data_IF_686017517119
#
_entry.id   IF_686017517119
#
_cell.length_a   1.000
_cell.length_b   1.000
_cell.length_c   1.000
_cell.angle_alpha   90.00
_cell.angle_beta   90.00
_cell.angle_gamma   90.00
#
_symmetry.space_group_name_H-M   'P 1'
#
loop_
_entity.id
_entity.type
_entity.pdbx_description
1 polymer ?
#
# COMPACT_ATOMS: atom_id res chain seq x y z
N UNK A 1 -20.45 13.62 31.42
CA UNK A 1 -20.36 12.55 30.28
C UNK A 1 -19.70 13.09 28.95
N UNK A 2 -18.49 12.82 28.48
CA UNK A 2 -17.32 13.07 27.54
C UNK A 2 -18.52 12.66 26.03
N UNK A 3 -18.97 13.41 24.83
CA UNK A 3 -19.32 12.84 23.76
C UNK A 3 -18.28 12.03 23.15
N UNK A 4 -18.47 10.77 22.19
CA UNK A 4 -17.51 10.40 21.86
C UNK A 4 -16.72 10.88 20.39
N UNK A 5 -15.39 11.64 19.85
CA UNK A 5 -14.90 12.02 19.36
C UNK A 5 -15.33 11.43 17.90
N UNK A 6 -16.31 11.41 16.93
CA UNK A 6 -16.47 10.99 15.51
C UNK A 6 -14.92 11.22 15.09
N UNK A 7 -14.25 10.69 15.24
CA UNK A 7 -12.71 10.60 14.29
C UNK A 7 -13.37 10.00 13.20
N UNK A 8 -13.25 10.98 11.94
CA UNK A 8 -13.69 10.71 10.36
C UNK A 8 -12.71 9.89 10.23
N UNK A 9 -12.89 8.83 9.32
CA UNK A 9 -12.59 7.28 8.78
C UNK A 9 -11.03 8.21 7.61
N UNK A 10 -9.82 7.73 7.67
CA UNK A 10 -8.72 7.86 7.13
C UNK A 10 -9.35 7.10 5.64
N UNK A 11 -8.80 8.18 4.35
CA UNK A 11 -9.38 7.55 3.22
C UNK A 11 -8.38 7.23 2.70
N UNK A 12 -7.90 6.34 2.02
CA UNK A 12 -7.03 6.19 0.76
C UNK A 12 -7.81 6.24 -0.69
N UNK A 13 -6.62 7.33 -1.66
CA UNK A 13 -7.64 7.44 -2.80
C UNK A 13 -6.60 7.42 -3.83
N UNK A 14 -6.69 6.63 -5.03
CA UNK A 14 -5.63 5.88 -5.97
C UNK A 14 -5.45 7.90 -7.29
N UNK A 15 -4.53 7.89 -6.96
CA UNK A 15 -4.58 9.40 -8.35
C UNK A 15 -4.37 8.95 -10.06
N UNK A 16 -4.89 7.67 -10.16
CA UNK A 16 -4.55 6.89 -11.53
C UNK A 16 -6.15 6.19 -11.54
N UNK A 17 -6.73 5.73 -10.81
CA UNK A 17 -8.10 4.99 -10.74
C UNK A 17 -9.15 5.26 -9.79
N UNK A 18 -10.57 4.85 -10.38
CA UNK A 18 -11.53 4.87 -9.24
C UNK A 18 -11.48 4.58 -7.86
N UNK A 19 -10.11 3.91 -7.50
CA UNK A 19 -10.24 3.04 -6.60
C UNK A 19 -10.10 3.96 -5.01
N UNK A 20 -10.53 3.91 -4.11
CA UNK A 20 -10.91 4.68 -2.89
C UNK A 20 -11.04 3.32 -2.06
N UNK A 21 -10.96 3.50 -0.71
CA UNK A 21 -10.79 2.69 0.27
C UNK A 21 -10.37 3.28 1.94
N UNK A 22 -11.13 2.88 2.44
CA UNK A 22 -10.80 3.01 4.22
C UNK A 22 -9.33 2.67 4.51
N UNK A 23 -8.61 3.27 5.37
CA UNK A 23 -7.76 2.69 5.95
C UNK A 23 -7.29 2.84 7.38
N UNK A 24 -6.35 1.80 8.24
CA UNK A 24 -6.33 2.29 9.50
C UNK A 24 -5.17 2.37 9.61
N UNK A 25 -4.10 2.34 8.66
CA UNK A 25 -2.64 2.66 9.48
C UNK A 25 -1.84 2.96 7.97
N UNK A 26 -0.78 3.96 7.96
CA UNK A 26 0.38 3.99 7.07
C UNK A 26 1.50 4.40 7.46
N UNK A 27 2.38 2.92 7.02
CA UNK A 27 3.33 2.21 8.12
C UNK A 27 3.98 1.43 7.27
N UNK A 28 5.86 1.47 7.34
CA UNK A 28 6.48 0.69 6.95
C UNK A 28 6.30 -0.75 7.71
N UNK A 29 5.74 -0.95 8.70
CA UNK A 29 6.11 -2.10 9.81
C UNK A 29 4.30 -2.46 10.26
N UNK A 30 3.94 -3.86 9.47
CA UNK A 30 2.89 -4.79 9.72
C UNK A 30 3.18 -5.53 11.02
N UNK A 31 2.45 -5.36 12.21
CA UNK A 31 2.55 -6.11 13.75
C UNK A 31 1.10 -6.86 13.83
N UNK A 32 1.64 -8.33 13.51
CA UNK A 32 0.36 -9.34 13.63
C UNK A 32 0.30 -9.57 15.73
N UNK A 33 -0.47 -8.87 16.31
CA UNK A 33 -1.13 -8.84 17.12
C UNK A 33 -1.66 -10.43 17.56
N UNK A 34 -1.57 -10.74 16.91
CA UNK A 34 -2.29 -12.56 16.96
C UNK A 34 -1.27 -13.73 16.75
N UNK A 35 -0.48 -13.58 15.81
CA UNK A 35 0.91 -14.99 16.05
C UNK A 35 2.09 -14.86 17.07
N UNK A 36 1.52 -16.02 17.46
CA UNK A 36 2.85 -15.94 18.60
C UNK A 36 4.00 -16.57 17.89
N UNK A 37 5.47 -15.58 17.90
CA UNK A 37 6.58 -15.57 17.01
C UNK A 37 7.16 -16.98 17.08
N UNK A 38 7.46 -17.68 15.62
CA UNK A 38 8.58 -18.56 15.82
C UNK A 38 9.70 -18.02 15.65
N UNK A 39 10.59 -17.78 16.26
CA UNK A 39 12.04 -17.87 16.22
C UNK A 39 12.65 -16.43 15.91
N UNK A 40 12.59 -15.97 17.28
CA UNK A 40 13.44 -14.37 17.46
C UNK A 40 14.62 -15.10 18.47
N UNK A 41 15.48 -14.85 18.76
CA UNK A 41 17.03 -15.27 19.61
C UNK A 41 16.83 -14.66 20.97
N UNK A 42 17.23 -15.77 21.87
CA UNK A 42 16.61 -15.47 23.05
C UNK A 42 17.33 -14.41 23.87
N UNK A 43 16.88 -13.27 24.61
CA UNK A 43 17.30 -12.51 25.40
C UNK A 43 15.76 -12.45 26.51
N UNK A 44 15.62 -13.46 27.49
CA UNK A 44 14.85 -13.99 28.96
C UNK A 44 14.96 -12.47 29.69
N UNK A 45 13.64 -11.63 29.19
CA UNK A 45 13.39 -10.35 29.57
C UNK A 45 12.41 -10.59 30.60
N UNK A 46 12.19 -11.12 31.97
CA UNK A 46 11.17 -11.52 33.10
C UNK A 46 10.04 -10.32 33.38
N UNK A 47 9.58 -9.37 32.13
CA UNK A 47 8.47 -8.92 32.16
C UNK A 47 7.76 -9.02 30.62
N UNK A 48 7.05 -10.21 31.19
CA UNK A 48 5.86 -10.41 30.13
C UNK A 48 5.20 -9.78 29.21
N UNK A 49 6.08 -9.37 27.94
CA UNK A 49 5.32 -9.03 26.84
C UNK A 49 5.53 -10.38 25.86
N UNK A 50 4.48 -10.95 25.35
CA UNK A 50 4.71 -12.04 23.97
C UNK A 50 5.02 -11.33 22.93
N UNK A 51 6.06 -11.96 22.46
CA UNK A 51 6.97 -11.37 21.17
C UNK A 51 5.87 -11.62 20.03
N UNK A 52 5.26 -10.45 19.45
CA UNK A 52 4.38 -10.25 18.29
C UNK A 52 5.69 -10.44 16.81
N UNK A 53 5.10 -10.98 15.96
CA UNK A 53 5.76 -11.43 14.77
C UNK A 53 5.45 -9.93 14.08
N UNK A 54 6.43 -9.30 13.80
CA UNK A 54 6.79 -7.81 13.07
C UNK A 54 7.12 -8.08 11.88
N UNK A 55 6.06 -8.45 10.67
CA UNK A 55 6.51 -8.02 9.61
C UNK A 55 7.33 -6.58 8.99
N UNK A 56 8.43 -6.44 8.48
CA UNK A 56 8.86 -4.55 7.95
C UNK A 56 8.82 -4.98 6.27
N UNK A 57 7.94 -4.29 6.02
CA UNK A 57 7.62 -3.63 5.14
C UNK A 57 9.19 -2.78 4.21
N UNK A 58 9.06 -2.74 3.00
CA UNK A 58 10.35 -2.18 2.51
C UNK A 58 9.91 -0.61 2.21
N UNK A 59 8.68 -0.37 1.83
CA UNK A 59 7.89 1.01 1.97
C UNK A 59 7.10 1.42 2.90
N UNK A 60 6.42 2.45 3.13
CA UNK A 60 5.88 2.68 3.61
C UNK A 60 4.44 2.53 2.85
N UNK A 61 3.28 1.72 3.90
CA UNK A 61 2.20 1.65 2.86
C UNK A 61 0.84 1.88 3.03
N UNK A 62 -0.46 1.86 2.58
CA UNK A 62 -1.68 2.34 3.26
C UNK A 62 -2.29 0.31 3.58
N UNK A 63 -2.93 0.45 5.11
CA UNK A 63 -2.98 -0.77 5.61
C UNK A 63 -4.72 -0.87 5.44
N UNK A 64 -5.34 -1.70 5.26
CA UNK A 64 -6.69 -1.97 5.42
C UNK A 64 -6.80 -2.92 6.56
N UNK A 65 -7.46 -3.16 8.04
CA UNK A 65 -7.49 -4.59 8.39
C UNK A 65 -8.38 -5.31 7.30
N UNK A 66 -8.12 -6.88 7.50
CA UNK A 66 -8.98 -7.79 6.69
C UNK A 66 -10.27 -8.05 7.02
N UNK A 67 -11.04 -7.67 6.27
CA UNK A 67 -12.39 -7.62 6.48
C UNK A 67 -13.30 -9.32 6.58
N UNK A 68 -12.52 -9.89 5.83
CA UNK A 68 -12.55 -11.23 5.71
C UNK A 68 -11.47 -12.38 6.80
N UNK A 69 -11.25 -11.56 7.79
CA UNK A 69 -10.53 -12.67 8.88
C UNK A 69 -11.78 -12.59 9.77
N UNK A 70 -12.15 -13.80 9.66
CA UNK A 70 -13.55 -14.40 10.71
C UNK A 70 -12.93 -13.73 11.98
N UNK A 71 -13.97 -13.40 12.63
CA UNK A 71 -13.85 -13.10 14.31
C UNK A 71 -14.49 -14.17 14.54
N UNK A 72 -13.74 -15.55 14.53
CA UNK A 72 -14.04 -16.93 15.42
C UNK A 72 -14.33 -16.59 16.54
N UNK A 73 -15.75 -16.96 17.30
CA UNK A 73 -15.83 -16.56 18.61
C UNK A 73 -15.10 -15.23 18.90
N UNK A 74 -15.79 -15.08 20.50
CA UNK A 74 -15.49 -13.39 20.76
C UNK A 74 -13.96 -13.72 21.60
N UNK A 75 -13.54 -15.54 21.66
CA UNK A 75 -12.03 -15.70 22.21
C UNK A 75 -11.36 -16.08 21.54
N UNK A 76 -11.42 -16.47 20.01
CA UNK A 76 -10.58 -17.30 19.46
C UNK A 76 -10.44 -16.31 18.02
N UNK A 77 -9.42 -15.41 17.66
CA UNK A 77 -8.87 -14.25 16.48
C UNK A 77 -7.85 -16.06 15.92
N UNK A 78 -8.16 -16.30 14.60
CA UNK A 78 -7.26 -17.45 14.19
C UNK A 78 -6.23 -16.53 13.72
N UNK A 79 -5.14 -16.62 14.59
CA UNK A 79 -3.71 -16.44 15.20
C UNK A 79 -2.96 -16.91 13.88
N UNK A 80 -3.62 -17.50 13.11
CA UNK A 80 -2.58 -18.21 11.99
C UNK A 80 -2.67 -17.29 10.43
N UNK A 81 -4.04 -16.27 10.88
CA UNK A 81 -4.69 -15.49 9.63
C UNK A 81 -4.03 -14.14 9.72
N UNK A 82 -3.04 -13.40 8.26
CA UNK A 82 -2.49 -11.96 8.45
C UNK A 82 -4.05 -11.01 8.44
N UNK A 83 -4.12 -10.04 9.71
CA UNK A 83 -5.30 -9.15 9.58
C UNK A 83 -5.30 -8.05 8.77
N UNK A 84 -3.81 -7.76 7.90
CA UNK A 84 -4.43 -6.51 7.10
C UNK A 84 -3.99 -6.87 5.95
N UNK A 85 -4.09 -5.63 5.00
CA UNK A 85 -4.01 -6.02 3.46
C UNK A 85 -3.20 -4.58 2.51
N UNK A 86 -2.57 -5.01 2.06
CA UNK A 86 -2.09 -3.22 1.43
C UNK A 86 -2.70 -3.09 0.11
N UNK A 87 -3.35 -1.87 0.34
CA UNK A 87 -4.30 -0.95 -0.63
C UNK A 87 -3.41 -0.31 -1.86
N UNK A 88 -2.29 -0.07 -1.38
CA UNK A 88 -1.52 1.12 -2.16
C UNK A 88 -0.03 1.86 -1.52
N UNK A 89 0.37 2.60 -2.14
CA UNK A 89 1.62 3.32 -1.23
C UNK A 89 1.53 4.63 -2.13
N UNK A 90 2.87 5.44 -2.12
CA UNK A 90 2.72 6.87 -2.67
C UNK A 90 3.96 6.48 -3.27
N UNK A 91 3.98 7.60 -4.81
CA UNK A 91 4.43 7.28 -5.83
C UNK A 91 5.85 8.03 -5.12
N UNK A 92 6.76 7.27 -5.27
CA UNK A 92 8.13 7.58 -5.41
C UNK A 92 8.93 9.01 -5.89
N UNK A 93 8.15 9.39 -7.14
CA UNK A 93 8.62 10.74 -7.58
C UNK A 93 7.60 11.38 -7.39
N UNK A 94 6.40 11.66 -7.47
CA UNK A 94 5.82 12.69 -7.49
C UNK A 94 4.26 12.40 -6.11
N UNK A 95 4.91 11.52 -5.31
CA UNK A 95 4.83 11.68 -3.99
C UNK A 95 2.83 11.38 -3.64
N UNK A 96 2.49 11.01 -5.08
CA UNK A 96 0.79 10.63 -4.78
C UNK A 96 0.70 9.51 -4.83
N UNK A 97 -0.53 9.06 -4.20
CA UNK A 97 -1.12 7.52 -3.92
C UNK A 97 -1.74 6.99 -4.78
N UNK A 98 -1.43 5.92 -4.83
CA UNK A 98 -1.81 5.10 -6.07
C UNK A 98 -1.58 3.32 -5.70
N UNK A 99 -2.83 2.29 -5.97
CA UNK A 99 -3.12 1.74 -5.56
C UNK A 99 -2.25 0.59 -6.10
N UNK A 100 -2.58 -1.01 -5.78
CA UNK A 100 -1.35 -2.19 -6.36
C UNK A 100 -1.85 -2.87 -7.26
N UNK A 101 -3.24 -2.08 -7.80
CA UNK A 101 -3.36 -2.98 -8.96
C UNK A 101 -2.14 -2.47 -10.14
N UNK A 102 -1.87 -3.35 -10.82
CA UNK A 102 -1.26 -3.02 -11.90
C UNK A 102 -0.86 -1.96 -12.83
N UNK A 103 -2.11 -1.59 -13.87
CA UNK A 103 -2.06 -0.33 -14.36
C UNK A 103 -1.97 1.05 -13.49
N UNK A 104 -1.69 0.72 -12.49
CA UNK A 104 -1.72 2.09 -11.39
C UNK A 104 -0.41 2.14 -10.99
N UNK A 105 0.34 1.15 -10.34
CA UNK A 105 1.63 0.82 -9.75
C UNK A 105 2.57 0.26 -10.65
N UNK A 106 3.54 -0.03 -10.03
CA UNK A 106 4.78 -0.81 -10.35
C UNK A 106 5.43 -0.54 -8.92
N UNK A 107 5.92 -1.66 -8.46
CA UNK A 107 6.95 -1.93 -7.47
C UNK A 107 7.89 -2.60 -7.71
N UNK A 108 9.37 -1.76 -7.44
CA UNK A 108 10.36 -2.52 -7.52
C UNK A 108 11.47 -2.50 -6.78
N UNK A 109 12.35 -1.28 -6.44
CA UNK A 109 12.59 -0.70 -5.19
C UNK A 109 12.04 -0.05 -4.12
N UNK A 110 10.86 0.69 -4.92
CA UNK A 110 10.19 1.39 -4.33
C UNK A 110 8.84 1.78 -5.48
N UNK A 111 8.12 2.23 -4.74
CA UNK A 111 6.47 2.41 -5.59
C UNK A 111 6.62 3.40 -6.45
N UNK A 112 6.06 3.32 -8.14
CA UNK A 112 6.02 4.60 -8.96
C UNK A 112 4.86 4.29 -9.50
N UNK A 113 4.14 5.12 -9.94
CA UNK A 113 3.16 5.59 -10.29
C UNK A 113 3.02 5.27 -12.10
N UNK A 114 2.09 4.34 -12.36
CA UNK A 114 2.35 4.31 -14.36
C UNK A 114 2.97 5.53 -14.97
N UNK A 115 2.18 6.17 -14.92
CA UNK A 115 2.45 7.93 -15.35
C UNK A 115 4.13 8.44 -14.98
N UNK A 116 4.67 7.97 -14.01
CA UNK A 116 6.04 8.41 -13.91
C UNK A 116 7.13 7.24 -14.73
N UNK A 117 6.26 5.81 -14.43
CA UNK A 117 7.01 5.27 -14.98
C UNK A 117 7.63 5.26 -16.55
N UNK A 118 6.26 5.67 -17.08
CA UNK A 118 6.15 6.43 -18.83
C UNK A 118 7.03 7.67 -18.72
N UNK A 119 7.24 8.57 -17.82
CA UNK A 119 7.97 10.00 -17.55
C UNK A 119 9.26 9.57 -17.79
N UNK A 120 9.89 8.40 -16.73
CA UNK A 120 11.13 8.09 -16.68
C UNK A 120 11.53 6.81 -16.91
N UNK A 121 11.36 6.12 -18.39
CA UNK A 121 11.14 5.19 -18.91
C UNK A 121 12.52 4.62 -18.79
N UNK A 122 13.60 5.38 -19.61
CA UNK A 122 14.86 5.00 -19.47
C UNK A 122 15.57 4.74 -18.48
N UNK A 123 15.07 4.94 -17.31
CA UNK A 123 15.54 4.98 -15.85
C UNK A 123 15.62 3.48 -15.50
N UNK A 124 14.27 2.39 -16.16
CA UNK A 124 13.97 1.11 -15.92
C UNK A 124 14.59 0.03 -16.50
N UNK A 125 15.16 -0.84 -15.81
CA UNK A 125 15.25 -2.06 -16.54
C UNK A 125 14.42 -2.30 -17.25
N UNK A 126 15.05 -2.99 -18.66
CA UNK A 126 14.19 -3.11 -20.27
C UNK A 126 13.05 -4.13 -19.74
N UNK A 127 13.67 -5.27 -18.45
CA UNK A 127 13.00 -6.32 -18.61
C UNK A 127 11.14 -6.04 -18.00
N UNK A 128 11.71 -5.38 -17.13
CA UNK A 128 10.55 -4.57 -16.33
C UNK A 128 9.56 -3.75 -16.90
N UNK A 129 10.36 -3.55 -17.75
CA UNK A 129 9.39 -2.11 -18.86
C UNK A 129 8.59 -3.63 -20.02
N UNK A 130 9.57 -4.52 -20.22
CA UNK A 130 8.74 -5.51 -21.15
C UNK A 130 7.24 -6.01 -20.28
N UNK A 131 7.42 -6.58 -19.38
CA UNK A 131 6.92 -6.88 -17.96
C UNK A 131 5.17 -6.07 -18.05
N UNK A 132 5.44 -4.83 -18.19
CA UNK A 132 4.27 -3.75 -17.83
C UNK A 132 3.83 -4.03 -19.42
N UNK A 133 4.57 -3.77 -20.67
CA UNK A 133 4.03 -3.77 -22.60
C UNK A 133 3.39 -2.21 -22.35
N UNK A 134 4.12 -2.35 -23.73
CA UNK A 134 3.56 -0.65 -24.12
C UNK A 134 2.65 -0.41 -24.05
N UNK A 135 1.44 -0.77 -24.16
CA UNK A 135 -0.08 -0.71 -24.22
C UNK A 135 -0.93 0.10 -22.66
N UNK A 136 0.09 -0.41 -22.19
CA UNK A 136 -0.23 0.26 -20.65
C UNK A 136 0.72 1.89 -19.98
N UNK A 137 1.73 1.70 -20.22
CA UNK A 137 2.26 2.90 -20.49
C UNK A 137 1.87 4.34 -21.90
N UNK A 138 1.89 3.74 -22.67
CA UNK A 138 0.95 4.58 -23.81
C UNK A 138 0.21 5.48 -23.61
N UNK A 139 -1.17 4.61 -22.52
CA UNK A 139 -2.10 5.84 -21.73
C UNK A 139 -1.81 6.42 -21.51
N UNK A 140 -0.59 6.96 -20.43
CA UNK A 140 0.03 8.46 -20.06
C UNK A 140 0.82 9.14 -20.95
N UNK A 141 0.93 8.84 -22.08
CA UNK A 141 2.31 9.58 -22.85
C UNK A 141 0.93 10.56 -23.69
N UNK A 142 -0.15 10.38 -23.88
CA UNK A 142 -0.62 11.23 -24.76
C UNK A 142 -2.02 12.01 -23.58
N UNK A 143 -1.88 12.22 -22.34
CA UNK A 143 -1.92 13.16 -21.05
C UNK A 143 -2.21 14.33 -20.86
N UNK A 144 -0.52 14.63 -21.78
CA UNK A 144 0.31 15.79 -21.43
C UNK A 144 -0.28 16.74 -22.97
N UNK A 145 -0.65 16.07 -23.89
CA UNK A 145 -1.23 16.94 -25.42
C UNK A 145 -2.40 18.28 -25.52
N UNK A 146 -3.17 17.08 -24.25
CA UNK A 146 -4.52 17.85 -24.05
C UNK A 146 -4.44 19.10 -22.54
N UNK A 147 -3.60 19.30 -22.54
CA UNK A 147 -3.51 20.41 -21.52
C UNK A 147 -2.81 21.72 -22.12
N UNK A 148 -2.65 21.48 -23.34
CA UNK A 148 -1.88 22.85 -24.65
C UNK A 148 -2.80 23.31 -25.40
N UNK A 149 -3.68 22.49 -25.76
CA UNK A 149 -4.98 23.40 -26.76
C UNK A 149 -5.59 23.82 -25.76
N UNK A 150 -5.95 23.94 -24.39
CA UNK A 150 -7.23 24.78 -23.84
C UNK A 150 -6.12 25.60 -23.52
N UNK A 151 -5.04 26.21 -23.78
CA UNK A 151 -4.10 27.72 -23.38
C UNK A 151 -4.10 28.12 -24.34
N UNK A 152 -4.58 27.98 -25.68
CA UNK A 152 -4.53 28.20 -26.77
C UNK A 152 -5.91 28.84 -27.35
N UNK A 153 -7.12 28.79 -26.88
CA UNK A 153 -8.64 29.34 -27.19
C UNK A 153 -8.71 30.76 -26.23
#
# INVERSE_FOLDING_TARGET
>A
MAEPEIVEPKVFQCSLCPFYAAYDRYDTKYVDESLPSPVATTQYNKNKKEPSLTIALIEKVYLLRDPFVAIKDKDKIDQTKLSSLVIGSTCSVCSRPVCIHLDCSLFYTRRFCLKCVSKYRDEFPREILDEIGDKRLEKFINQDYDQYEETLI
#
